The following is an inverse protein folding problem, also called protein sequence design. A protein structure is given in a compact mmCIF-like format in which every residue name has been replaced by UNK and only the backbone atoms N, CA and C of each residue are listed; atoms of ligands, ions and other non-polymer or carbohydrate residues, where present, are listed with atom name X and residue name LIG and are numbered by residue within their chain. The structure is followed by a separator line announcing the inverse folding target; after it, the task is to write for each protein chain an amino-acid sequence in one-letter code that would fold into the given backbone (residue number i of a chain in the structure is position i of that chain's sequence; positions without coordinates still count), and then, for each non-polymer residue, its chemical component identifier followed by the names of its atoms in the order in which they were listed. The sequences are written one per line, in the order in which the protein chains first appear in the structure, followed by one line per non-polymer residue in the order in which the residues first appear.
data_IF_189624894962
#
_entry.id   IF_189624894962
#
_cell.length_a   1.000
_cell.length_b   1.000
_cell.length_c   1.000
_cell.angle_alpha   90.00
_cell.angle_beta   90.00
_cell.angle_gamma   90.00
#
_symmetry.space_group_name_H-M   'P 1'
#
loop_
_entity.id
_entity.type
_entity.pdbx_description
1 polymer ?
#
# COMPACT_ATOMS: atom_id res chain seq x y z
N UNK A 1 1.08 -55.21 67.70
CA UNK A 1 0.13 -54.24 66.52
C UNK A 1 1.41 -53.14 66.03
N UNK A 2 1.57 -51.96 66.52
CA UNK A 2 2.20 -50.98 65.91
C UNK A 2 3.12 -51.38 64.84
N UNK A 3 4.17 -52.28 64.84
CA UNK A 3 5.41 -52.75 64.25
C UNK A 3 5.12 -53.28 62.88
N UNK A 4 3.83 -54.02 62.95
CA UNK A 4 3.63 -54.75 61.66
C UNK A 4 2.57 -53.78 60.54
N UNK A 5 1.73 -53.00 61.39
CA UNK A 5 1.05 -51.86 60.42
C UNK A 5 2.74 -50.82 59.67
N UNK A 6 3.44 -50.78 60.59
CA UNK A 6 4.37 -50.08 59.59
C UNK A 6 5.19 -50.53 58.77
N UNK A 7 5.43 -51.79 58.66
CA UNK A 7 6.07 -52.48 57.53
C UNK A 7 5.21 -52.83 56.46
N UNK A 8 3.88 -52.90 56.49
CA UNK A 8 2.92 -53.06 55.47
C UNK A 8 2.65 -52.02 54.78
N UNK A 9 2.81 -50.84 55.33
CA UNK A 9 2.39 -49.06 54.56
C UNK A 9 3.83 -49.29 54.08
N UNK A 10 4.94 -49.39 54.13
CA UNK A 10 6.42 -49.38 53.48
C UNK A 10 6.45 -50.15 52.15
N UNK A 11 5.71 -51.54 52.41
CA UNK A 11 5.73 -51.79 51.35
C UNK A 11 5.03 -51.47 50.05
N UNK A 12 3.39 -51.41 50.91
CA UNK A 12 2.17 -50.42 49.73
C UNK A 12 2.76 -49.60 49.13
N UNK A 13 3.90 -48.44 49.92
CA UNK A 13 4.52 -47.61 48.79
C UNK A 13 5.69 -47.59 47.82
N UNK A 14 6.38 -48.65 48.39
CA UNK A 14 7.21 -49.67 47.61
C UNK A 14 6.62 -49.88 46.55
N UNK A 15 5.67 -50.94 46.27
CA UNK A 15 4.65 -51.10 45.56
C UNK A 15 4.09 -49.70 44.30
N UNK A 16 3.62 -48.75 44.87
CA UNK A 16 3.06 -47.38 44.32
C UNK A 16 4.28 -47.05 43.32
N UNK A 17 5.55 -46.69 43.90
CA UNK A 17 6.36 -46.20 42.83
C UNK A 17 7.14 -47.34 41.94
N UNK A 18 7.02 -48.65 42.07
CA UNK A 18 7.46 -49.38 40.86
C UNK A 18 5.95 -49.64 40.26
N UNK A 19 4.82 -49.11 39.98
CA UNK A 19 3.60 -48.73 39.15
C UNK A 19 3.99 -47.62 38.14
N UNK A 20 4.87 -46.45 38.66
CA UNK A 20 5.23 -45.66 37.84
C UNK A 20 6.47 -46.02 36.92
N UNK A 21 7.05 -46.97 36.86
CA UNK A 21 8.41 -47.32 36.25
C UNK A 21 8.11 -47.58 34.56
N UNK A 22 6.72 -48.12 34.59
CA UNK A 22 6.91 -48.95 33.40
C UNK A 22 6.01 -48.74 31.84
N UNK A 23 5.47 -46.72 31.97
CA UNK A 23 4.36 -47.27 30.72
C UNK A 23 5.59 -46.48 29.73
N UNK A 24 6.02 -48.04 29.09
CA UNK A 24 6.58 -47.48 27.90
C UNK A 24 5.38 -47.55 27.13
N UNK A 25 5.32 -45.93 26.62
CA UNK A 25 4.36 -45.30 25.40
C UNK A 25 4.69 -45.91 24.19
N UNK A 26 3.74 -46.72 23.44
CA UNK A 26 4.13 -47.58 22.02
C UNK A 26 4.60 -46.88 20.98
N UNK A 27 4.36 -45.35 21.15
CA UNK A 27 4.56 -44.26 20.33
C UNK A 27 5.49 -43.16 19.96
N UNK A 28 6.39 -43.59 20.91
CA UNK A 28 7.65 -43.25 20.59
C UNK A 28 8.34 -42.74 19.47
N UNK A 29 8.01 -41.61 18.64
CA UNK A 29 9.16 -41.36 17.80
C UNK A 29 10.51 -42.19 17.72
N UNK A 30 10.66 -42.95 16.70
CA UNK A 30 12.50 -43.42 16.59
C UNK A 30 12.73 -43.52 15.42
N UNK A 31 13.90 -42.85 15.43
CA UNK A 31 14.79 -42.15 14.01
C UNK A 31 15.12 -43.35 13.90
N UNK A 32 14.95 -43.50 12.41
CA UNK A 32 15.59 -44.92 11.64
C UNK A 32 17.38 -44.35 10.86
N UNK A 33 17.75 -45.68 10.50
CA UNK A 33 19.02 -45.07 9.48
C UNK A 33 18.46 -45.42 8.21
N UNK A 34 19.60 -45.07 7.24
CA UNK A 34 19.48 -45.15 5.39
C UNK A 34 18.69 -44.36 5.07
N UNK A 35 18.84 -44.20 3.84
CA UNK A 35 17.99 -43.03 2.94
C UNK A 35 16.45 -43.10 2.93
N UNK A 36 15.69 -41.97 3.44
CA UNK A 36 14.06 -41.78 3.19
C UNK A 36 14.06 -41.95 1.42
N UNK A 37 12.97 -42.53 0.95
CA UNK A 37 12.06 -42.60 -0.31
C UNK A 37 11.15 -41.54 -0.26
N UNK A 38 10.55 -40.81 -1.44
CA UNK A 38 8.98 -40.38 -1.60
C UNK A 38 8.83 -41.31 -2.96
N UNK A 39 7.82 -41.74 -2.52
CA UNK A 39 6.70 -42.49 -3.85
C UNK A 39 5.77 -40.96 -4.11
N UNK A 40 5.57 -40.75 -3.75
CA UNK A 40 4.77 -38.88 -4.16
C UNK A 40 4.48 -38.03 -2.90
N UNK A 41 4.03 -36.92 -3.28
CA UNK A 41 3.13 -35.66 -2.46
C UNK A 41 1.92 -35.78 -2.81
N UNK A 42 0.74 -35.79 -1.81
CA UNK A 42 -0.33 -35.41 -1.76
C UNK A 42 -0.61 -34.37 -0.75
N UNK A 43 -1.83 -33.95 -0.65
CA UNK A 43 -2.68 -33.08 0.25
C UNK A 43 -3.01 -33.61 1.49
N UNK A 44 -2.47 -32.83 2.32
CA UNK A 44 -2.54 -33.27 3.92
C UNK A 44 -4.23 -33.80 4.33
N UNK A 45 -5.03 -33.73 3.49
CA UNK A 45 -6.74 -33.84 3.53
C UNK A 45 -7.67 -34.83 2.86
N UNK A 46 -6.52 -34.90 2.03
CA UNK A 46 -7.17 -36.37 0.71
C UNK A 46 -6.31 -36.53 0.35
N UNK A 47 -6.42 -38.21 -0.77
CA UNK A 47 -5.21 -38.76 -1.46
C UNK A 47 -5.09 -37.92 -2.79
N UNK A 48 -4.77 -37.74 -2.86
CA UNK A 48 -4.72 -36.49 -4.28
C UNK A 48 -3.08 -36.30 -4.26
N UNK A 49 -2.49 -36.60 -5.17
CA UNK A 49 -1.06 -36.88 -5.74
C UNK A 49 -0.78 -35.70 -6.50
N UNK A 50 0.10 -34.23 -5.79
CA UNK A 50 0.26 -33.15 -6.61
C UNK A 50 2.07 -33.15 -6.39
N UNK A 51 2.33 -32.45 -7.36
CA UNK A 51 4.13 -32.11 -7.60
C UNK A 51 4.52 -30.61 -7.65
N UNK A 52 3.50 -29.99 -6.86
CA UNK A 52 3.33 -28.40 -6.63
C UNK A 52 2.62 -28.38 -5.29
N UNK A 53 3.19 -27.58 -4.63
CA UNK A 53 2.51 -26.55 -3.52
C UNK A 53 2.73 -25.32 -3.23
N UNK A 54 1.72 -24.43 -2.95
CA UNK A 54 2.14 -23.20 -2.41
C UNK A 54 2.90 -23.00 -1.28
N UNK A 55 3.52 -22.00 -0.69
CA UNK A 55 4.16 -21.71 0.45
C UNK A 55 2.92 -21.81 1.77
N UNK A 56 3.26 -22.15 3.04
CA UNK A 56 2.16 -22.25 4.55
C UNK A 56 1.57 -23.66 3.51
N UNK A 57 1.40 -24.31 2.75
CA UNK A 57 0.19 -25.02 2.60
C UNK A 57 1.16 -26.53 3.42
N UNK A 58 -0.16 -27.24 3.92
CA UNK A 58 0.14 -28.31 4.38
C UNK A 58 -0.02 -29.27 3.57
N UNK A 59 0.83 -30.23 3.55
CA UNK A 59 1.39 -31.52 2.59
C UNK A 59 1.62 -32.88 3.12
N UNK A 60 1.27 -34.32 2.66
CA UNK A 60 1.98 -34.51 3.21
C UNK A 60 2.63 -36.25 2.12
N UNK A 61 4.20 -35.96 2.84
CA UNK A 61 4.83 -36.69 2.15
C UNK A 61 4.51 -38.64 1.86
N UNK A 62 4.86 -38.76 1.00
CA UNK A 62 4.62 -40.66 1.40
C UNK A 62 5.52 -41.49 0.34
N UNK A 63 5.71 -42.48 1.00
CA UNK A 63 6.94 -43.19 0.73
C UNK A 63 7.96 -44.05 2.07
N UNK A 64 9.16 -44.62 1.98
CA UNK A 64 9.78 -45.63 2.51
C UNK A 64 10.53 -44.63 3.84
N UNK A 65 10.85 -45.38 5.00
CA UNK A 65 11.97 -44.89 5.76
C UNK A 65 12.09 -43.29 5.88
N UNK A 66 10.46 -42.94 5.79
CA UNK A 66 10.71 -41.40 6.07
C UNK A 66 10.92 -41.02 7.85
N UNK A 67 10.81 -42.13 8.79
CA UNK A 67 11.73 -41.68 10.16
C UNK A 67 12.68 -41.47 10.49
N UNK A 68 13.83 -41.80 9.25
CA UNK A 68 15.51 -41.37 9.40
C UNK A 68 15.44 -39.94 8.79
N UNK A 69 14.51 -38.74 8.48
CA UNK A 69 14.40 -37.65 7.80
C UNK A 69 15.20 -36.89 9.32
N UNK A 70 16.02 -36.09 9.08
CA UNK A 70 16.13 -35.22 10.32
C UNK A 70 16.29 -33.41 9.82
N UNK A 71 16.80 -33.60 8.36
CA UNK A 71 16.61 -32.07 7.79
C UNK A 71 15.95 -32.48 6.90
N UNK A 72 14.60 -31.07 6.55
CA UNK A 72 13.92 -31.72 5.48
C UNK A 72 13.95 -30.18 4.89
N UNK A 73 14.55 -30.23 3.49
CA UNK A 73 14.33 -28.68 2.86
C UNK A 73 13.47 -28.65 1.97
N UNK A 74 13.16 -27.67 1.68
CA UNK A 74 12.20 -27.31 0.24
C UNK A 74 12.86 -26.26 -0.44
N UNK A 75 13.83 -26.62 -1.85
CA UNK A 75 14.44 -25.67 -2.23
C UNK A 75 15.79 -25.57 -1.27
N UNK A 76 15.97 -24.56 -0.87
CA UNK A 76 17.03 -23.77 -0.05
C UNK A 76 16.48 -23.68 1.60
N UNK A 77 15.28 -23.76 1.91
CA UNK A 77 14.32 -23.61 2.62
C UNK A 77 13.89 -24.68 3.67
N UNK A 78 14.36 -24.40 4.85
CA UNK A 78 14.05 -25.90 5.85
C UNK A 78 12.84 -25.62 6.26
N UNK A 79 12.25 -27.02 6.41
CA UNK A 79 10.94 -27.16 7.07
C UNK A 79 10.97 -27.33 8.48
N UNK A 80 9.47 -27.27 9.15
CA UNK A 80 10.05 -27.43 10.69
C UNK A 80 9.57 -28.78 10.58
N UNK A 81 9.63 -30.12 11.23
CA UNK A 81 9.65 -31.36 11.78
C UNK A 81 9.13 -31.51 12.48
N UNK A 82 7.68 -32.09 12.69
CA UNK A 82 7.33 -32.23 13.67
C UNK A 82 7.21 -34.13 14.27
N UNK A 83 7.64 -34.22 15.17
CA UNK A 83 7.45 -36.11 15.15
C UNK A 83 6.51 -36.58 15.35
N UNK A 84 5.51 -35.85 15.79
CA UNK A 84 4.26 -36.75 15.74
C UNK A 84 3.62 -36.64 14.73
N UNK A 85 3.58 -36.13 13.66
CA UNK A 85 3.58 -36.03 12.03
C UNK A 85 4.36 -37.32 11.31
N UNK A 86 5.13 -37.72 12.15
CA UNK A 86 6.40 -38.39 10.91
C UNK A 86 5.64 -40.09 11.06
N UNK A 87 5.52 -40.60 9.94
CA UNK A 87 5.56 -42.01 10.78
C UNK A 87 6.72 -43.13 9.23
N UNK A 88 7.03 -44.05 9.22
CA UNK A 88 7.32 -44.81 8.44
C UNK A 88 7.75 -44.70 7.00
N UNK A 89 5.91 -44.54 6.99
CA UNK A 89 5.37 -44.63 5.71
C UNK A 89 4.67 -42.79 5.01
N UNK A 90 4.48 -42.10 6.29
CA UNK A 90 4.08 -41.03 5.88
C UNK A 90 4.93 -39.38 6.89
N UNK A 91 4.88 -38.46 6.07
CA UNK A 91 5.45 -37.59 6.86
C UNK A 91 4.10 -36.05 6.46
N UNK A 92 3.76 -35.38 7.49
CA UNK A 92 3.14 -34.27 7.35
C UNK A 92 4.03 -33.56 7.52
N UNK A 93 3.71 -32.17 6.52
CA UNK A 93 4.81 -31.50 7.20
C UNK A 93 3.72 -29.69 6.49
N UNK A 94 4.27 -28.63 6.86
CA UNK A 94 4.24 -27.35 5.93
C UNK A 94 5.42 -26.50 5.04
N UNK A 95 5.02 -26.72 4.09
CA UNK A 95 5.90 -26.00 2.62
C UNK A 95 6.63 -24.46 3.52
N UNK A 96 7.67 -24.49 3.54
CA UNK A 96 8.08 -23.50 4.29
C UNK A 96 7.53 -21.74 3.50
N UNK A 97 7.35 -20.94 4.53
CA UNK A 97 7.03 -19.40 4.16
C UNK A 97 7.99 -18.49 3.62
N UNK A 98 8.74 -18.66 3.66
CA UNK A 98 10.02 -17.83 2.95
C UNK A 98 10.02 -18.18 1.79
N UNK A 99 10.65 -17.24 0.70
CA UNK A 99 10.82 -17.27 -0.79
C UNK A 99 12.42 -17.55 -0.80
N UNK A 100 12.25 -18.66 -1.46
CA UNK A 100 13.92 -19.83 -1.80
C UNK A 100 14.97 -18.60 -2.02
N UNK A 101 15.78 -18.50 -2.21
CA UNK A 101 17.57 -17.70 -2.50
C UNK A 101 17.37 -18.66 -4.08
N UNK A 102 17.34 -19.69 -4.07
CA UNK A 102 17.21 -20.70 -5.16
C UNK A 102 16.17 -21.74 -5.38
N UNK A 103 15.45 -21.29 -6.63
CA UNK A 103 14.44 -22.49 -6.96
C UNK A 103 14.89 -23.55 -7.81
N UNK A 104 15.21 -24.63 -7.05
CA UNK A 104 15.75 -25.91 -7.41
C UNK A 104 14.57 -26.80 -7.83
N UNK A 105 13.14 -26.86 -7.42
CA UNK A 105 12.12 -27.83 -7.62
C UNK A 105 12.39 -28.67 -7.01
N UNK A 106 13.38 -28.68 -5.64
CA UNK A 106 13.55 -30.09 -5.16
C UNK A 106 13.12 -30.17 -3.36
N UNK A 107 12.38 -31.70 -3.03
CA UNK A 107 12.71 -31.25 -1.62
C UNK A 107 14.07 -32.23 -1.63
N UNK A 108 14.58 -31.69 -0.60
CA UNK A 108 15.73 -32.40 0.32
C UNK A 108 15.93 -33.01 1.47
N UNK A 109 16.11 -34.32 1.92
CA UNK A 109 16.37 -34.90 2.60
C UNK A 109 17.13 -35.40 3.26
N UNK A 110 18.04 -35.23 3.93
CA UNK A 110 18.82 -35.47 4.98
C UNK A 110 18.53 -36.42 6.23
N UNK A 111 19.14 -37.58 6.67
CA UNK A 111 19.87 -38.40 7.42
C UNK A 111 19.98 -38.21 8.41
N UNK A 112 20.50 -38.63 9.21
CA UNK A 112 21.40 -38.11 10.52
C UNK A 112 23.24 -38.21 10.30
N UNK A 113 23.12 -39.20 9.40
CA UNK A 113 24.28 -39.13 8.72
C UNK A 113 24.76 -37.99 7.74
N UNK A 114 23.82 -37.27 7.59
CA UNK A 114 24.60 -36.62 6.57
C UNK A 114 23.75 -37.36 5.20
N UNK A 115 23.43 -38.17 4.60
CA UNK A 115 23.52 -38.63 3.09
C UNK A 115 22.33 -37.93 2.88
N UNK A 116 22.28 -37.76 1.33
CA UNK A 116 21.13 -37.15 0.94
C UNK A 116 20.22 -37.82 0.14
N UNK A 117 18.93 -37.63 0.17
CA UNK A 117 17.81 -38.20 -0.48
C UNK A 117 16.93 -36.73 -1.93
N UNK A 118 16.99 -37.03 -2.76
CA UNK A 118 16.02 -35.70 -3.51
C UNK A 118 14.93 -36.09 -4.03
N UNK A 119 13.60 -35.51 -4.11
CA UNK A 119 12.80 -35.52 -4.89
C UNK A 119 11.96 -34.34 -5.63
N UNK A 120 11.61 -34.61 -6.54
CA UNK A 120 11.37 -33.59 -7.86
C UNK A 120 9.82 -32.80 -7.00
N UNK A 121 9.94 -31.77 -6.98
CA UNK A 121 8.67 -30.90 -6.39
C UNK A 121 8.80 -29.57 -6.38
N UNK A 122 7.57 -28.54 -6.71
CA UNK A 122 7.99 -27.47 -7.07
C UNK A 122 7.16 -26.16 -5.75
N UNK A 123 7.46 -25.47 -4.96
CA UNK A 123 7.10 -24.73 -4.53
C UNK A 123 6.47 -23.58 -5.13
N UNK A 124 5.07 -23.44 -5.40
CA UNK A 124 4.93 -21.91 -5.43
C UNK A 124 4.77 -21.09 -4.40
N UNK A 125 5.36 -19.63 -5.35
CA UNK A 125 4.94 -18.40 -4.60
C UNK A 125 3.69 -18.01 -4.12
N UNK A 126 3.25 -17.17 -3.20
CA UNK A 126 1.73 -16.70 -3.05
C UNK A 126 1.20 -16.03 -4.29
N UNK A 127 -0.10 -16.24 -4.51
CA UNK A 127 -0.72 -15.61 -5.90
C UNK A 127 -0.18 -13.83 -5.38
N UNK A 128 0.18 -13.03 -6.94
CA UNK A 128 0.28 -11.70 -6.99
C UNK A 128 -0.84 -10.79 -6.01
N UNK A 129 0.05 -9.59 -5.80
CA UNK A 129 -0.55 -8.78 -5.68
C UNK A 129 -0.09 -7.57 -6.44
N UNK A 130 -1.00 -6.83 -6.80
CA UNK A 130 -0.83 -5.05 -7.81
C UNK A 130 -1.15 -4.32 -6.85
N UNK A 131 -0.32 -3.41 -6.41
CA UNK A 131 -0.41 -2.42 -5.72
C UNK A 131 -0.31 -1.19 -6.13
N UNK A 132 0.30 -0.77 -7.30
CA UNK A 132 0.60 0.51 -8.03
C UNK A 132 0.93 0.34 -9.43
N UNK A 133 1.17 1.47 -9.77
CA UNK A 133 1.26 1.98 -11.20
C UNK A 133 2.23 3.40 -11.13
N UNK A 134 2.88 3.58 -12.07
CA UNK A 134 3.63 4.75 -11.93
C UNK A 134 3.33 5.63 -12.59
N UNK A 135 1.94 5.54 -13.83
CA UNK A 135 1.44 6.68 -13.88
C UNK A 135 -0.27 6.05 -14.44
N UNK A 136 -1.24 6.30 -13.41
CA UNK A 136 -2.10 5.84 -13.76
C UNK A 136 -3.08 6.30 -14.85
N UNK A 137 -2.47 7.59 -15.46
CA UNK A 137 -3.37 8.20 -16.14
C UNK A 137 -2.37 8.52 -17.68
N UNK A 138 -1.34 7.73 -17.80
CA UNK A 138 -0.31 7.12 -19.09
C UNK A 138 -1.56 6.80 -20.12
N UNK A 139 -1.26 7.24 -21.37
CA UNK A 139 -1.53 7.41 -22.59
C UNK A 139 -0.90 6.06 -23.37
N UNK A 140 -1.82 5.40 -24.07
CA UNK A 140 -1.45 4.32 -25.08
C UNK A 140 0.51 4.61 -26.11
N UNK A 141 1.14 3.72 -25.72
CA UNK A 141 2.58 3.28 -26.29
C UNK A 141 3.32 3.95 -25.19
N UNK A 142 2.56 4.46 -23.98
CA UNK A 142 3.92 4.76 -23.01
C UNK A 142 4.38 3.53 -22.26
N UNK A 143 5.47 3.87 -21.48
CA UNK A 143 5.72 2.45 -20.83
C UNK A 143 5.59 2.82 -19.22
N UNK A 144 5.34 2.40 -18.47
CA UNK A 144 4.83 2.27 -17.15
C UNK A 144 5.40 1.15 -16.14
N UNK A 145 5.85 1.37 -15.02
CA UNK A 145 6.00 0.49 -14.19
C UNK A 145 5.20 -0.12 -13.05
N UNK A 146 4.60 -1.28 -12.94
CA UNK A 146 3.89 -1.93 -11.89
C UNK A 146 4.42 -2.33 -11.28
N UNK A 147 4.13 -2.16 -10.16
CA UNK A 147 4.16 -2.74 -8.64
C UNK A 147 3.62 -3.26 -7.96
N UNK A 148 4.42 -3.98 -7.17
CA UNK A 148 3.49 -4.88 -6.19
C UNK A 148 3.91 -6.27 -5.20
N UNK A 149 3.39 -7.02 -5.46
CA UNK A 149 4.49 -8.21 -4.48
C UNK A 149 3.78 -9.59 -5.09
N UNK A 150 5.16 -10.78 -5.05
CA UNK A 150 4.82 -11.80 -6.01
C UNK A 150 4.55 -11.71 -7.89
N UNK A 151 5.33 -10.60 -8.19
CA UNK A 151 5.00 -10.89 -9.81
C UNK A 151 6.01 -11.35 -10.29
N UNK A 152 6.31 -12.64 -9.97
CA UNK A 152 7.34 -12.95 -10.50
C UNK A 152 6.96 -13.62 -12.48
N UNK A 153 7.94 -13.17 -12.89
CA UNK A 153 8.24 -13.79 -14.31
C UNK A 153 8.19 -15.37 -14.51
N UNK A 154 7.70 -15.86 -15.83
CA UNK A 154 6.54 -15.27 -16.36
C UNK A 154 5.59 -14.76 -15.67
N UNK A 155 4.95 -13.62 -16.65
CA UNK A 155 3.49 -13.29 -16.53
C UNK A 155 2.78 -12.46 -17.20
N UNK A 156 1.42 -12.64 -17.11
CA UNK A 156 1.00 -11.98 -18.04
C UNK A 156 0.13 -10.76 -17.22
N UNK A 157 0.10 -9.50 -17.90
CA UNK A 157 -0.69 -8.05 -17.63
C UNK A 157 -1.62 -7.35 -18.81
N UNK A 158 -3.12 -7.30 -18.30
CA UNK A 158 -3.90 -7.64 -18.80
C UNK A 158 -4.95 -6.10 -18.66
N UNK A 159 -4.48 -5.11 -20.00
CA UNK A 159 -5.73 -3.93 -19.35
C UNK A 159 -6.80 -4.13 -20.04
N UNK A 160 -8.07 -3.60 -19.24
CA UNK A 160 -9.58 -3.47 -19.72
C UNK A 160 -9.38 -3.30 -21.11
N UNK A 161 -10.17 -4.29 -22.23
CA UNK A 161 -10.31 -4.27 -23.63
C UNK A 161 -9.45 -4.30 -24.69
N UNK A 162 -8.31 -4.86 -23.77
CA UNK A 162 -7.14 -5.18 -24.54
C UNK A 162 -6.90 -6.72 -24.60
N UNK A 163 -6.12 -7.35 -24.89
CA UNK A 163 -5.50 -8.68 -25.34
C UNK A 163 -3.85 -8.66 -23.96
N UNK A 164 -4.35 -9.87 -22.82
CA UNK A 164 -2.98 -9.81 -22.60
C UNK A 164 -1.44 -9.15 -22.68
N UNK A 165 -0.53 -9.00 -22.41
CA UNK A 165 0.87 -9.11 -22.93
C UNK A 165 1.34 -9.32 -22.10
N UNK A 166 2.54 -10.36 -22.19
CA UNK A 166 3.25 -11.00 -22.03
C UNK A 166 4.78 -10.31 -21.53
N UNK A 167 5.24 -10.79 -19.83
CA UNK A 167 6.07 -10.03 -19.25
C UNK A 167 6.99 -11.38 -18.97
N UNK A 168 8.74 -11.22 -19.18
CA UNK A 168 9.42 -12.35 -19.49
C UNK A 168 10.34 -11.39 -18.50
N UNK A 169 10.21 -10.68 -17.79
CA UNK A 169 11.50 -10.38 -16.52
C UNK A 169 10.88 -9.82 -15.77
N UNK A 170 11.12 -10.16 -14.65
CA UNK A 170 10.07 -9.00 -12.85
C UNK A 170 11.07 -9.78 -12.04
N UNK A 171 11.80 -8.88 -10.79
CA UNK A 171 12.13 -8.85 -9.67
C UNK A 171 11.08 -9.73 -8.71
N UNK A 172 9.79 -9.82 -9.05
CA UNK A 172 8.42 -10.22 -8.10
C UNK A 172 8.12 -9.23 -7.37
N UNK A 173 8.83 -7.91 -7.32
CA UNK A 173 8.51 -6.22 -6.89
C UNK A 173 7.47 -5.11 -8.03
N UNK A 174 8.11 -5.46 -8.93
CA UNK A 174 7.88 -4.76 -10.48
C UNK A 174 8.29 -5.51 -11.56
N UNK A 175 7.21 -5.03 -12.69
CA UNK A 175 7.77 -5.21 -14.05
C UNK A 175 7.36 -3.45 -14.66
N UNK A 176 7.92 -3.43 -15.87
CA UNK A 176 7.66 -2.24 -17.10
C UNK A 176 6.85 -3.36 -17.82
N UNK A 177 5.76 -2.49 -18.45
CA UNK A 177 5.05 -2.47 -19.36
C UNK A 177 4.42 -1.61 -20.24
N UNK A 178 4.21 -1.65 -21.73
CA UNK A 178 3.87 -0.73 -22.38
C UNK A 178 2.45 -0.86 -22.74
N UNK A 179 1.39 0.55 -22.20
CA UNK A 179 -0.18 0.40 -22.60
C UNK A 179 -0.51 0.21 -23.99
N UNK A 180 -0.94 -0.49 -23.70
CA UNK A 180 -1.61 -1.01 -25.31
C UNK A 180 -2.73 -0.32 -25.55
N UNK A 181 -2.53 -0.33 -27.15
CA UNK A 181 -3.71 1.08 -27.99
C UNK A 181 -5.17 0.02 -27.27
N UNK A 182 -6.16 1.53 -27.62
CA UNK A 182 -7.67 0.74 -27.04
C UNK A 182 -7.99 0.31 -25.35
N UNK A 183 -6.80 0.39 -24.56
CA UNK A 183 -6.86 0.33 -23.03
C UNK A 183 -7.99 1.04 -22.42
N UNK A 184 -8.99 0.39 -21.91
CA UNK A 184 -9.71 0.86 -21.54
C UNK A 184 -9.98 1.37 -19.85
N UNK A 185 -10.59 2.68 -19.51
CA UNK A 185 -10.41 2.87 -17.95
C UNK A 185 -10.79 1.53 -17.03
N UNK A 186 -10.15 1.21 -15.84
CA UNK A 186 -11.00 0.25 -14.78
C UNK A 186 -9.34 -0.54 -14.54
N UNK A 187 -9.87 -1.70 -13.95
CA UNK A 187 -8.63 -2.56 -12.82
C UNK A 187 -7.59 -3.30 -13.77
N UNK A 188 -6.24 -3.45 -13.95
CA UNK A 188 -5.48 -3.98 -14.25
C UNK A 188 -5.54 -5.75 -13.51
N UNK A 189 -5.26 -6.34 -14.81
CA UNK A 189 -5.42 -7.50 -14.51
C UNK A 189 -3.82 -8.62 -14.12
N UNK A 190 -3.25 -8.94 -13.38
CA UNK A 190 -2.13 -9.98 -13.87
C UNK A 190 -2.14 -11.23 -13.48
N UNK A 191 -1.93 -12.08 -14.39
CA UNK A 191 -1.79 -13.40 -14.15
C UNK A 191 -0.32 -14.44 -13.91
N UNK A 192 0.02 -14.96 -13.09
CA UNK A 192 1.51 -15.58 -12.49
C UNK A 192 1.10 -17.27 -12.38
N UNK A 193 1.73 -17.50 -12.70
CA UNK A 193 1.73 -19.53 -12.04
C UNK A 193 1.12 -19.40 -10.82
N UNK A 194 1.58 -18.78 -10.00
CA UNK A 194 0.87 -18.87 -9.06
C UNK A 194 -0.60 -18.07 -8.53
N UNK A 195 -1.17 -17.42 -9.45
CA UNK A 195 -2.47 -17.09 -9.53
C UNK A 195 -2.98 -15.95 -10.53
N UNK A 196 -4.01 -15.15 -9.80
CA UNK A 196 -4.47 -14.26 -10.70
C UNK A 196 -4.72 -12.96 -9.93
N UNK A 197 -4.44 -11.93 -10.08
CA UNK A 197 -5.01 -10.68 -9.46
C UNK A 197 -5.82 -9.58 -9.70
N UNK A 198 -6.30 -8.71 -9.26
CA UNK A 198 -6.88 -7.50 -9.93
C UNK A 198 -6.01 -6.44 -9.13
N UNK A 199 -5.63 -5.07 -9.64
CA UNK A 199 -5.25 -4.29 -9.19
C UNK A 199 -5.82 -3.30 -8.00
N UNK A 200 -5.06 -2.75 -7.02
CA UNK A 200 -6.29 -2.17 -5.85
C UNK A 200 -6.68 -0.86 -6.73
N UNK A 201 -5.85 -0.17 -7.47
CA UNK A 201 -6.01 0.98 -8.45
C UNK A 201 -6.60 0.70 -9.74
N UNK A 202 -7.37 2.00 -10.52
CA UNK A 202 -7.73 1.51 -11.86
C UNK A 202 -6.98 2.22 -12.55
N UNK A 203 -6.40 2.22 -13.82
CA UNK A 203 -5.85 2.66 -15.13
C UNK A 203 -7.20 3.84 -15.65
N UNK A 204 -6.63 5.01 -15.46
CA UNK A 204 -7.50 6.25 -15.71
C UNK A 204 -8.70 6.12 -15.04
N UNK A 205 -8.44 5.78 -13.58
CA UNK A 205 -10.00 6.05 -12.87
C UNK A 205 -10.70 7.65 -12.69
N UNK A 206 -12.03 7.93 -13.75
CA UNK A 206 -12.28 9.41 -13.54
C UNK A 206 -13.55 9.48 -11.85
N UNK A 207 -13.47 8.21 -11.28
CA UNK A 207 -14.39 8.22 -10.32
C UNK A 207 -14.01 9.67 -9.18
N UNK A 208 -14.84 10.37 -8.64
CA UNK A 208 -14.37 11.22 -7.73
C UNK A 208 -13.69 12.39 -7.73
N UNK A 209 -13.34 12.39 -9.44
CA UNK A 209 -12.85 13.27 -9.85
C UNK A 209 -13.12 14.85 -9.54
N UNK A 210 -12.17 15.27 -8.69
CA UNK A 210 -12.52 17.04 -7.91
C UNK A 210 -11.85 17.99 -8.66
N UNK A 211 -11.05 17.48 -9.75
CA UNK A 211 -10.27 18.52 -10.42
C UNK A 211 -9.59 17.82 -11.62
N UNK A 212 -9.88 18.28 -13.32
CA UNK A 212 -8.94 17.86 -14.05
C UNK A 212 -8.58 19.47 -14.69
N UNK A 213 -9.03 20.37 -14.49
CA UNK A 213 -8.18 21.30 -14.91
C UNK A 213 -8.80 22.03 -16.63
N UNK A 214 -9.68 21.04 -16.88
CA UNK A 214 -10.08 21.06 -18.27
C UNK A 214 -11.37 21.15 -18.94
N UNK A 215 -12.35 20.46 -18.14
CA UNK A 215 -13.81 20.89 -18.17
C UNK A 215 -14.63 21.22 -16.86
N UNK A 216 -15.77 21.32 -16.54
CA UNK A 216 -16.17 21.23 -14.88
C UNK A 216 -16.03 19.95 -14.43
N UNK A 217 -15.80 19.87 -13.25
CA UNK A 217 -15.98 21.49 -12.78
C UNK A 217 -14.87 21.58 -12.56
N UNK A 218 -14.99 23.28 -12.95
CA UNK A 218 -14.04 24.23 -12.82
C UNK A 218 -13.70 24.37 -11.12
N UNK A 219 -12.36 24.94 -10.46
CA UNK A 219 -12.48 25.33 -9.41
C UNK A 219 -12.51 26.90 -9.72
N UNK A 220 -14.02 27.54 -9.06
CA UNK A 220 -14.09 28.49 -8.76
C UNK A 220 -12.91 29.05 -7.87
N UNK A 221 -12.63 30.17 -8.68
CA UNK A 221 -11.29 31.60 -8.12
C UNK A 221 -11.68 31.59 -6.53
N UNK A 222 -11.28 31.34 -5.35
CA UNK A 222 -12.01 31.86 -3.87
C UNK A 222 -12.30 33.60 -4.25
N UNK A 223 -11.23 34.28 -5.40
CA UNK A 223 -11.21 35.62 -5.32
C UNK A 223 -9.93 36.03 -4.38
N UNK A 224 -9.17 35.63 -3.66
CA UNK A 224 -7.90 35.53 -2.86
C UNK A 224 -6.85 35.86 -3.95
N UNK A 225 -6.79 35.24 -4.79
CA UNK A 225 -5.44 35.42 -6.00
C UNK A 225 -6.09 34.60 -7.47
N UNK A 226 -5.11 34.36 -8.08
CA UNK A 226 -5.61 34.18 -10.09
C UNK A 226 -4.68 32.82 -9.65
N UNK A 227 -5.62 31.28 -10.07
CA UNK A 227 -4.64 30.10 -9.79
C UNK A 227 -4.08 30.32 -11.24
N UNK A 228 -2.81 29.74 -11.37
CA UNK A 228 -2.30 29.30 -13.05
C UNK A 228 -2.71 27.75 -13.26
N UNK A 229 -3.81 28.13 -14.42
CA UNK A 229 -4.14 26.89 -15.07
C UNK A 229 -3.75 27.29 -16.46
N UNK A 230 -2.90 26.14 -16.70
CA UNK A 230 -2.14 26.16 -18.32
C UNK A 230 -2.08 25.14 -18.75
N UNK A 231 -1.40 25.36 -20.47
CA UNK A 231 -0.70 24.04 -20.76
C UNK A 231 -0.06 24.61 -21.59
N UNK A 232 1.15 23.25 -21.91
CA UNK A 232 2.66 23.43 -22.74
C UNK A 232 2.99 21.87 -23.48
N UNK A 233 4.01 21.72 -23.75
CA UNK A 233 4.37 20.76 -24.23
C UNK A 233 4.40 19.14 -23.57
N UNK A 234 4.20 19.21 -22.19
CA UNK A 234 4.43 18.32 -21.14
C UNK A 234 3.65 18.06 -20.40
N UNK A 235 2.38 19.13 -21.28
CA UNK A 235 1.18 18.62 -20.58
C UNK A 235 0.65 17.46 -20.41
N UNK A 236 -0.02 16.37 -19.70
CA UNK A 236 -0.74 15.16 -19.94
C UNK A 236 -1.80 14.67 -20.55
N UNK A 237 -2.73 16.12 -20.09
CA UNK A 237 -3.86 16.24 -21.44
C UNK A 237 -4.25 17.59 -21.11
N UNK A 238 -4.73 18.24 -22.07
CA UNK A 238 -5.51 19.78 -21.86
C UNK A 238 -4.56 20.54 -21.34
N UNK A 239 -5.26 21.36 -19.81
CA UNK A 239 -4.60 21.73 -18.93
C UNK A 239 -4.10 20.90 -17.42
N UNK A 240 -2.87 21.95 -17.25
CA UNK A 240 -2.72 21.51 -15.29
C UNK A 240 -2.41 22.63 -14.72
N UNK A 241 -2.56 22.60 -13.24
CA UNK A 241 -2.51 23.30 -12.14
C UNK A 241 -1.05 23.44 -12.17
N UNK A 242 -0.14 24.76 -12.46
CA UNK A 242 1.20 25.14 -12.12
C UNK A 242 1.08 25.98 -10.72
N UNK A 243 2.09 24.97 -9.82
CA UNK A 243 2.69 26.30 -8.56
C UNK A 243 4.13 26.11 -8.98
N UNK A 244 4.28 27.68 -8.68
CA UNK A 244 6.03 28.36 -8.71
C UNK A 244 6.54 28.40 -10.11
N UNK A 245 7.33 29.28 -9.97
CA UNK A 245 7.82 29.37 -11.57
C UNK A 245 9.58 29.71 -11.43
N UNK A 246 9.93 29.34 -12.41
CA UNK A 246 11.96 29.35 -12.38
C UNK A 246 12.11 30.48 -12.07
N UNK A 247 11.25 31.60 -12.07
CA UNK A 247 11.92 32.68 -11.93
C UNK A 247 11.39 33.32 -9.83
N UNK A 248 10.56 32.41 -9.17
CA UNK A 248 10.44 32.32 -8.03
C UNK A 248 10.65 31.77 -7.21
N UNK A 249 11.32 31.76 -6.06
CA UNK A 249 12.06 31.69 -5.06
C UNK A 249 11.39 31.10 -3.76
N UNK A 250 11.32 29.69 -3.21
CA UNK A 250 10.40 28.87 -2.20
C UNK A 250 12.04 29.00 -1.30
N UNK A 251 12.15 29.64 -0.19
CA UNK A 251 13.23 29.78 1.22
C UNK A 251 13.11 28.23 1.90
N UNK A 252 14.50 28.45 2.16
CA UNK A 252 14.68 26.81 3.22
C UNK A 252 13.25 26.48 4.18
N UNK A 253 12.74 27.17 4.57
CA UNK A 253 11.97 27.30 5.66
C UNK A 253 10.52 27.23 5.02
N UNK A 254 10.49 27.44 3.76
CA UNK A 254 9.29 27.13 2.81
C UNK A 254 8.43 28.08 3.36
N UNK A 255 9.02 29.09 2.90
CA UNK A 255 8.03 30.76 3.51
C UNK A 255 6.81 30.88 2.80
N UNK A 256 6.12 31.86 3.49
CA UNK A 256 4.81 31.91 3.02
C UNK A 256 4.84 32.64 1.59
N UNK A 257 4.15 32.62 0.66
CA UNK A 257 3.94 32.48 -0.97
C UNK A 257 2.87 31.86 -1.41
N UNK A 258 1.68 32.44 -0.97
CA UNK A 258 0.37 31.92 -1.60
C UNK A 258 0.08 32.44 -3.22
N UNK A 259 0.32 33.64 -3.48
CA UNK A 259 0.25 33.83 -4.92
C UNK A 259 0.78 33.19 -5.82
N UNK A 260 2.09 32.25 -5.45
CA UNK A 260 2.70 31.15 -6.28
C UNK A 260 2.33 29.84 -5.94
N UNK A 261 2.53 29.93 -5.02
CA UNK A 261 2.56 28.41 -4.29
C UNK A 261 1.38 27.70 -3.59
N UNK A 262 -0.21 28.32 -4.10
CA UNK A 262 -0.60 27.50 -3.42
C UNK A 262 -2.18 27.76 -4.72
N UNK A 263 -3.13 26.77 -4.10
CA UNK A 263 -4.57 26.42 -4.81
C UNK A 263 -5.78 25.98 -3.73
N UNK A 264 -6.72 27.16 -3.70
CA UNK A 264 -8.15 26.96 -3.25
C UNK A 264 -8.91 26.82 -4.42
N UNK A 265 -9.86 25.75 -3.45
CA UNK A 265 -10.80 25.30 -3.78
C UNK A 265 -11.84 25.80 -2.52
N UNK A 266 -12.44 26.62 -2.20
CA UNK A 266 -13.55 27.00 -1.19
C UNK A 266 -14.87 27.03 -1.55
N UNK A 267 -16.10 27.30 -1.34
CA UNK A 267 -17.61 26.76 -1.62
C UNK A 267 -17.89 28.58 -1.43
N UNK A 268 -18.15 29.20 -2.17
CA UNK A 268 -18.59 30.70 -1.80
C UNK A 268 -17.97 32.03 -2.37
N UNK A 269 -18.42 33.07 -2.13
CA UNK A 269 -17.66 33.54 -2.48
C UNK A 269 -16.76 34.50 -1.16
N UNK A 270 -15.82 35.12 -1.19
CA UNK A 270 -15.17 35.90 0.25
C UNK A 270 -16.52 36.83 1.27
N UNK A 271 -16.66 38.05 0.16
CA UNK A 271 -17.41 38.68 0.98
C UNK A 271 -19.75 38.44 0.85
N UNK A 272 -19.71 37.11 0.63
CA UNK A 272 -20.93 36.73 0.30
C UNK A 272 -21.03 35.37 1.31
N UNK A 273 -22.64 35.06 1.80
CA UNK A 273 -23.08 33.87 2.48
C UNK A 273 -22.83 32.88 1.25
N UNK A 274 -22.29 31.37 1.77
CA UNK A 274 -21.86 30.66 0.92
C UNK A 274 -23.39 30.11 0.43
N UNK A 275 -23.09 30.11 -1.43
CA UNK A 275 -24.29 30.17 -1.72
C UNK A 275 -23.53 28.66 -2.90
N UNK A 276 -23.98 27.17 -2.27
CA UNK A 276 -23.54 26.37 -3.24
C UNK A 276 -24.11 26.15 -4.10
N UNK A 277 -24.91 27.05 -5.73
CA UNK A 277 -25.01 26.73 -6.70
C UNK A 277 -23.71 26.99 -7.62
N UNK A 278 -23.32 28.20 -7.48
CA UNK A 278 -21.83 28.37 -7.88
C UNK A 278 -20.49 27.56 -7.50
N UNK A 279 -20.55 27.35 -7.10
CA UNK A 279 -19.09 26.69 -5.61
C UNK A 279 -19.50 25.48 -5.08
N UNK A 280 -19.94 24.30 -5.96
CA UNK A 280 -20.46 23.09 -4.77
C UNK A 280 -19.47 22.79 -3.87
N UNK A 281 -20.28 21.71 -2.83
CA UNK A 281 -18.75 21.55 -2.08
C UNK A 281 -18.57 20.04 -2.74
N UNK A 282 -17.04 19.77 -2.31
CA UNK A 282 -16.44 18.75 -2.99
C UNK A 282 -17.08 17.51 -2.97
N UNK A 283 -17.89 17.16 -1.50
CA UNK A 283 -18.61 16.06 -1.41
C UNK A 283 -19.76 16.14 -1.91
N UNK A 284 -19.93 16.80 -3.26
CA UNK A 284 -20.90 16.68 -4.85
C UNK A 284 -20.53 15.74 -5.46
N UNK A 285 -18.71 15.98 -5.70
CA UNK A 285 -18.13 15.13 -6.79
C UNK A 285 -17.81 13.81 -6.40
N UNK A 286 -17.12 13.49 -5.17
CA UNK A 286 -16.59 12.02 -4.16
C UNK A 286 -17.51 12.02 -3.01
N UNK A 287 -18.04 10.63 -3.24
CA UNK A 287 -18.76 9.67 -1.57
C UNK A 287 -17.70 9.60 -0.74
N UNK A 288 -17.62 10.58 0.42
CA UNK A 288 -16.42 10.36 1.42
C UNK A 288 -16.74 9.62 2.68
N UNK A 289 -18.33 8.91 2.25
CA UNK A 289 -18.44 8.13 3.27
C UNK A 289 -17.45 7.20 3.89
N UNK A 290 -16.99 6.31 2.58
CA UNK A 290 -15.73 5.92 3.21
C UNK A 290 -14.20 6.13 3.35
N UNK A 291 -14.46 7.60 3.71
CA UNK A 291 -12.87 8.19 3.55
C UNK A 291 -11.91 7.43 4.44
N UNK A 292 -11.55 6.69 5.46
CA UNK A 292 -10.84 6.09 5.82
C UNK A 292 -10.32 4.72 5.39
N UNK A 293 -10.84 4.31 4.05
CA UNK A 293 -10.18 3.58 2.75
C UNK A 293 -9.74 4.71 1.70
N UNK A 294 -10.00 5.50 1.54
CA UNK A 294 -10.04 6.66 0.38
C UNK A 294 -8.54 6.88 0.72
N UNK A 295 -7.90 7.56 -0.82
CA UNK A 295 -7.16 8.76 -0.90
C UNK A 295 -7.47 9.86 -1.50
N UNK A 296 -6.31 10.83 -1.76
CA UNK A 296 -6.53 11.93 -2.82
C UNK A 296 -5.44 11.43 -3.66
N UNK A 297 -5.77 11.53 -4.88
CA UNK A 297 -4.81 11.03 -5.94
C UNK A 297 -4.53 12.45 -6.70
N UNK A 298 -3.66 12.60 -7.13
CA UNK A 298 -3.16 13.20 -8.58
C UNK A 298 -2.09 13.15 -9.15
N UNK A 299 -1.76 13.60 -10.26
CA UNK A 299 -0.62 13.46 -11.34
C UNK A 299 0.34 14.27 -10.98
N UNK A 300 1.44 14.25 -11.15
CA UNK A 300 2.70 15.53 -10.55
C UNK A 300 3.44 15.16 -11.59
N UNK A 301 4.01 16.31 -11.91
CA UNK A 301 5.04 17.07 -12.55
C UNK A 301 6.15 17.91 -11.95
N UNK A 302 7.55 17.16 -12.01
CA UNK A 302 8.29 18.41 -11.81
C UNK A 302 9.58 18.35 -12.43
N UNK A 303 9.94 18.76 -13.01
CA UNK A 303 10.94 19.00 -13.97
C UNK A 303 12.32 18.96 -13.31
N UNK A 304 13.44 17.97 -14.07
CA UNK A 304 14.67 17.78 -13.36
C UNK A 304 15.58 19.42 -13.21
N UNK A 305 15.04 20.35 -13.85
CA UNK A 305 15.80 21.86 -14.49
C UNK A 305 15.39 22.52 -13.12
N UNK A 306 14.09 22.78 -12.69
CA UNK A 306 13.42 23.25 -11.07
C UNK A 306 12.88 22.15 -10.35
N UNK A 307 14.30 21.24 -9.30
CA UNK A 307 13.76 20.82 -8.52
C UNK A 307 12.96 20.91 -7.33
N UNK A 308 12.19 20.26 -6.50
CA UNK A 308 11.75 20.84 -5.15
C UNK A 308 12.15 20.31 -4.51
N UNK A 309 13.03 21.12 -3.07
CA UNK A 309 13.72 21.32 -2.11
C UNK A 309 13.76 21.47 -0.69
N UNK A 310 12.83 22.23 -0.53
CA UNK A 310 11.97 23.18 0.54
C UNK A 310 10.63 23.19 0.67
N UNK A 311 9.76 23.40 1.88
CA UNK A 311 8.64 23.33 2.16
C UNK A 311 7.38 21.79 1.62
N UNK A 312 6.25 21.78 2.49
CA UNK A 312 6.29 20.84 2.68
C UNK A 312 4.56 21.13 1.60
N UNK A 313 4.15 20.29 0.36
CA UNK A 313 2.76 20.21 0.01
C UNK A 313 1.51 19.49 1.35
N UNK A 314 1.07 21.04 1.62
CA UNK A 314 -0.27 20.77 2.44
C UNK A 314 -0.80 20.33 1.55
N UNK A 315 -1.69 19.45 1.84
CA UNK A 315 -3.19 19.08 1.24
C UNK A 315 -3.81 19.15 2.29
N UNK A 316 -4.75 20.32 2.51
CA UNK A 316 -6.06 20.91 3.19
C UNK A 316 -7.10 20.51 3.01
N UNK A 317 -8.07 19.90 3.99
CA UNK A 317 -9.47 19.54 3.60
C UNK A 317 -9.81 20.64 5.34
N UNK A 318 -11.22 20.85 4.92
CA UNK A 318 -12.07 21.20 5.88
C UNK A 318 -13.19 21.58 5.41
N UNK A 319 -14.14 21.29 6.41
CA UNK A 319 -15.60 21.55 6.48
C UNK A 319 -16.15 23.08 6.79
N UNK A 320 -17.52 22.73 6.21
CA UNK A 320 -18.33 24.48 6.39
C UNK A 320 -18.45 25.02 7.80
N UNK A 321 -17.84 24.24 8.82
CA UNK A 321 -17.17 24.48 10.16
C UNK A 321 -16.33 25.42 10.16
N UNK A 322 -15.29 25.28 9.28
CA UNK A 322 -13.91 25.86 9.26
C UNK A 322 -13.63 26.80 7.89
N UNK A 323 -14.45 26.65 6.97
CA UNK A 323 -14.35 27.44 6.01
C UNK A 323 -15.49 27.92 5.38
N UNK A 324 -16.27 29.15 5.70
CA UNK A 324 -17.59 29.68 5.45
C UNK A 324 -17.22 30.53 3.99
N UNK A 325 -16.54 30.37 3.14
CA UNK A 325 -16.43 31.36 2.13
C UNK A 325 -16.76 33.02 2.05
N UNK A 326 -16.86 33.05 3.36
CA UNK A 326 -16.41 34.78 3.34
C UNK A 326 -15.44 35.41 4.47
N UNK A 327 -15.57 36.55 4.97
CA UNK A 327 -14.34 36.99 5.74
C UNK A 327 -14.71 37.02 7.42
N UNK A 328 -14.30 37.49 8.14
CA UNK A 328 -14.44 37.10 9.47
C UNK A 328 -16.11 37.00 10.05
N UNK A 329 -17.01 37.93 9.60
CA UNK A 329 -18.27 38.53 10.28
C UNK A 329 -19.22 37.58 9.18
N UNK A 330 -18.87 36.90 8.27
CA UNK A 330 -19.73 36.02 7.52
C UNK A 330 -20.59 35.11 7.96
N UNK A 331 -21.88 34.76 7.75
CA UNK A 331 -22.35 33.62 8.15
C UNK A 331 -22.33 32.42 7.40
N UNK A 332 -22.29 31.71 8.25
CA UNK A 332 -22.41 29.61 7.25
C UNK A 332 -23.38 29.70 6.58
N UNK A 333 -23.73 28.47 5.76
CA UNK A 333 -24.72 28.07 5.57
C UNK A 333 -25.74 27.73 6.19
N UNK A 334 -25.78 27.80 8.02
CA UNK A 334 -26.77 27.72 8.75
C UNK A 334 -26.97 28.80 9.86
N UNK A 335 -26.43 29.84 9.44
CA UNK A 335 -26.79 31.01 9.42
C UNK A 335 -25.55 31.84 11.09
N UNK A 336 -24.54 30.54 10.99
CA UNK A 336 -23.32 30.79 12.47
C UNK A 336 -22.35 31.62 11.73
N UNK A 337 -22.11 32.92 12.56
CA UNK A 337 -21.02 33.83 12.54
C UNK A 337 -19.96 33.11 13.28
N UNK A 338 -18.78 32.81 12.25
CA UNK A 338 -17.80 32.23 12.98
C UNK A 338 -16.42 32.88 12.53
N UNK A 339 -15.99 33.72 13.60
CA UNK A 339 -15.06 34.68 13.31
C UNK A 339 -14.08 34.27 13.18
N UNK A 340 -12.96 34.31 12.01
CA UNK A 340 -12.15 34.10 11.25
C UNK A 340 -11.91 32.83 10.86
N UNK A 341 -12.77 31.64 10.79
CA UNK A 341 -13.09 30.65 9.84
C UNK A 341 -12.14 30.63 9.32
N UNK A 342 -12.05 31.35 8.00
CA UNK A 342 -11.16 31.42 6.93
C UNK A 342 -9.98 31.22 6.93
N UNK A 343 -9.55 32.05 8.39
CA UNK A 343 -7.89 31.72 8.76
C UNK A 343 -7.59 30.57 9.92
N UNK A 344 -8.08 29.57 9.94
CA UNK A 344 -8.16 28.59 11.10
C UNK A 344 -7.56 27.07 10.03
N UNK A 345 -7.81 27.12 9.12
CA UNK A 345 -6.86 26.11 8.08
C UNK A 345 -5.22 26.88 7.99
N UNK A 346 -5.23 27.88 8.14
CA UNK A 346 -3.99 28.21 8.06
C UNK A 346 -2.86 28.25 9.10
N UNK A 347 -3.70 29.44 10.19
CA UNK A 347 -3.11 29.82 11.31
C UNK A 347 -3.58 29.28 12.89
N UNK A 348 -4.68 29.10 12.99
CA UNK A 348 -5.19 28.20 14.08
C UNK A 348 -5.69 29.80 15.10
N UNK A 349 -7.20 29.95 15.44
CA UNK A 349 -7.37 30.88 16.13
C UNK A 349 -8.21 30.66 17.81
N UNK A 350 -7.06 29.30 18.08
CA UNK A 350 -7.85 28.88 19.25
C UNK A 350 -8.93 27.65 19.07
N UNK A 351 -8.96 27.30 17.86
CA UNK A 351 -9.76 26.47 17.26
C UNK A 351 -8.60 25.20 16.52
N UNK A 352 -9.16 24.03 16.62
CA UNK A 352 -8.16 23.34 16.19
C UNK A 352 -8.16 23.44 14.57
N UNK A 353 -6.42 23.73 14.12
CA UNK A 353 -6.75 23.85 12.37
C UNK A 353 -7.63 22.98 11.55
N UNK A 354 -7.79 23.32 10.04
CA UNK A 354 -8.13 22.31 9.42
C UNK A 354 -7.18 21.10 9.12
N UNK A 355 -7.39 20.09 9.24
CA UNK A 355 -6.57 18.56 9.29
C UNK A 355 -5.83 18.53 7.85
N UNK A 356 -4.79 18.07 7.78
CA UNK A 356 -3.75 17.98 6.29
C UNK A 356 -3.20 17.29 6.60
N UNK A 357 -2.30 16.93 5.16
CA UNK A 357 -1.74 15.75 4.96
C UNK A 357 -0.52 16.76 4.01
N UNK A 358 0.54 16.23 4.70
CA UNK A 358 2.41 17.12 4.55
C UNK A 358 2.98 15.85 3.39
N UNK A 359 2.65 16.54 2.24
CA UNK A 359 3.61 15.60 1.37
C UNK A 359 5.10 16.39 1.23
N UNK A 360 6.05 15.87 1.42
CA UNK A 360 7.43 16.33 0.62
C UNK A 360 8.65 15.42 0.71
N UNK A 361 8.17 14.53 -0.75
CA UNK A 361 9.34 13.82 -1.21
C UNK A 361 10.82 13.82 -1.16
N UNK A 362 11.40 14.98 -1.32
CA UNK A 362 12.63 15.68 -1.06
C UNK A 362 13.20 15.36 0.04
N UNK A 363 12.42 15.26 1.46
CA UNK A 363 13.10 15.25 2.74
C UNK A 363 13.95 14.07 2.19
N UNK A 364 13.84 12.47 1.80
CA UNK A 364 14.97 11.44 2.20
C UNK A 364 16.13 12.12 1.52
N UNK A 365 16.07 12.78 0.27
CA UNK A 365 17.24 12.83 -1.24
C UNK A 365 17.69 14.26 -0.68
N UNK A 366 17.19 15.15 -0.43
CA UNK A 366 17.60 16.51 -0.43
C UNK A 366 17.00 17.39 -1.60
N UNK A 367 16.36 16.56 -2.34
CA UNK A 367 16.22 17.29 -3.64
C UNK A 367 15.31 16.13 -4.61
N UNK A 368 14.15 16.30 -5.34
CA UNK A 368 12.70 15.78 -5.54
C UNK A 368 12.54 16.52 -7.15
N UNK A 369 12.67 15.44 -8.02
CA UNK A 369 12.30 15.99 -9.45
C UNK A 369 11.10 14.49 -9.86
N UNK A 370 10.59 14.34 -10.94
CA UNK A 370 9.81 13.35 -11.20
C UNK A 370 10.60 12.71 -12.59
N UNK A 371 12.17 12.96 -13.13
CA UNK A 371 12.36 12.62 -14.29
C UNK A 371 12.08 13.17 -15.35
N UNK A 372 11.56 14.36 -15.78
CA UNK A 372 10.42 14.92 -16.69
C UNK A 372 9.50 14.23 -16.83
N UNK A 373 8.80 13.42 -16.06
CA UNK A 373 7.38 12.49 -16.28
C UNK A 373 6.80 12.89 -15.27
N UNK A 374 5.32 12.87 -15.95
CA UNK A 374 3.72 12.46 -15.04
C UNK A 374 4.13 11.42 -14.21
N UNK A 375 3.82 11.39 -12.64
CA UNK A 375 4.21 10.12 -11.82
C UNK A 375 2.66 10.55 -10.73
N UNK A 376 1.98 9.16 -10.74
CA UNK A 376 0.73 9.13 -10.03
C UNK A 376 0.87 9.25 -8.45
N UNK A 377 0.73 10.42 -7.84
CA UNK A 377 0.69 10.76 -6.17
C UNK A 377 -0.74 9.82 -5.56
N UNK A 378 -0.20 9.12 -4.72
CA UNK A 378 -1.96 8.52 -4.02
C UNK A 378 -1.20 8.93 -2.28
N UNK A 379 -1.88 9.87 -1.76
CA UNK A 379 -1.79 10.24 -0.18
C UNK A 379 -2.95 10.05 0.12
N UNK A 380 -3.46 9.16 1.46
CA UNK A 380 -4.30 8.44 1.95
C UNK A 380 -4.79 9.15 2.76
N UNK A 381 -6.21 9.26 3.03
CA UNK A 381 -6.82 10.32 3.93
C UNK A 381 -6.56 10.15 5.41
N UNK A 382 -6.16 8.77 5.51
CA UNK A 382 -5.84 8.52 7.28
C UNK A 382 -4.10 9.58 7.12
N UNK A 383 -3.86 9.87 6.25
CA UNK A 383 -2.65 10.62 6.66
C UNK A 383 -2.50 12.54 6.93
N UNK A 384 -4.13 12.69 6.73
CA UNK A 384 -4.53 13.89 6.69
C UNK A 384 -4.72 14.10 8.47
N UNK A 385 -3.19 14.39 9.26
CA UNK A 385 -3.64 13.94 10.63
C UNK A 385 -2.28 15.23 11.25
N UNK A 386 -2.25 16.24 10.05
CA UNK A 386 -0.85 17.52 10.90
C UNK A 386 -1.71 18.37 10.87
N UNK A 387 -0.71 19.26 11.70
CA UNK A 387 -0.54 20.81 11.07
C UNK A 387 0.37 21.66 10.69
N UNK A 388 0.16 22.74 10.36
CA UNK A 388 0.93 23.69 9.19
C UNK A 388 2.68 23.46 9.76
N UNK A 389 3.01 23.12 11.14
CA UNK A 389 3.83 23.05 11.33
C UNK A 389 4.26 21.49 11.91
N UNK A 390 3.97 20.73 11.36
CA UNK A 390 4.20 18.79 11.54
C UNK A 390 3.83 18.03 12.64
N UNK A 391 3.44 19.02 13.84
CA UNK A 391 2.54 18.61 15.15
C UNK A 391 1.44 17.98 14.42
N UNK A 392 1.23 16.86 15.45
CA UNK A 392 -0.30 16.04 15.12
C UNK A 392 -1.60 16.89 15.48
N UNK A 393 -2.43 16.57 14.45
CA UNK A 393 -3.79 17.83 14.76
C UNK A 393 -4.69 17.18 15.44
N UNK A 394 -5.32 17.52 16.48
CA UNK A 394 -6.52 17.20 17.21
C UNK A 394 -7.90 17.32 16.45
N UNK A 395 -8.45 17.69 15.28
CA UNK A 395 -9.21 17.91 14.91
C UNK A 395 -10.52 16.69 14.35
N UNK A 396 -11.25 16.15 14.74
CA UNK A 396 -12.35 14.99 14.51
C UNK A 396 -12.62 14.85 12.74
N UNK A 397 -11.85 14.43 11.42
CA UNK A 397 -12.56 14.03 10.51
C UNK A 397 -13.48 13.18 10.77
N UNK A 398 -14.71 13.79 9.47
CA UNK A 398 -15.98 13.32 8.84
C UNK A 398 -16.16 13.44 7.65
N UNK A 399 -16.78 12.58 6.95
CA UNK A 399 -17.18 12.63 5.51
C UNK A 399 -17.69 14.14 5.34
N UNK A 400 -18.15 15.53 6.20
CA UNK A 400 -18.45 16.56 6.01
C UNK A 400 -17.27 17.42 5.91
N UNK A 401 -15.95 17.21 6.45
CA UNK A 401 -14.71 17.80 6.69
C UNK A 401 -14.08 17.91 4.53
N UNK A 402 -14.58 17.10 4.12
CA UNK A 402 -14.23 17.43 2.87
C UNK A 402 -14.61 18.32 1.78
N UNK A 403 -15.20 19.30 2.38
CA UNK A 403 -16.16 20.67 1.38
C UNK A 403 -15.20 21.15 0.87
N UNK A 404 -13.79 21.23 1.38
CA UNK A 404 -13.20 22.42 0.29
C UNK A 404 -11.75 21.49 0.58
N UNK A 405 -10.55 22.03 -0.40
CA UNK A 405 -9.12 21.51 -0.87
C UNK A 405 -8.47 22.69 -0.55
N UNK A 406 -7.85 22.96 -0.08
CA UNK A 406 -6.38 23.84 -0.65
C UNK A 406 -4.86 23.39 -0.64
N UNK A 407 -4.23 23.51 -1.77
CA UNK A 407 -2.94 22.75 -1.80
C UNK A 407 -2.61 24.18 -1.54
N UNK A 408 -1.33 23.71 -0.38
CA UNK A 408 -0.03 25.18 -0.05
C UNK A 408 1.05 24.25 0.12
N UNK A 409 2.25 25.02 -0.98
CA UNK A 409 3.69 24.49 -0.98
C UNK A 409 4.14 25.36 0.27
N UNK A 410 4.18 25.39 1.66
CA UNK A 410 4.35 25.90 2.47
C UNK A 410 5.14 25.16 4.05
N UNK A 411 5.85 25.81 4.62
CA UNK A 411 6.11 25.13 5.90
C UNK A 411 6.67 24.00 6.05
N UNK A 412 5.66 23.33 6.49
CA UNK A 412 5.94 21.92 7.13
C UNK A 412 6.96 20.97 8.40
N UNK A 413 7.30 21.84 9.00
CA UNK A 413 8.01 21.04 9.76
C UNK A 413 9.30 21.02 9.70
N UNK A 414 9.59 21.08 8.70
CA UNK A 414 11.31 20.60 8.14
C UNK A 414 11.87 21.49 7.41
N UNK A 415 13.26 22.47 7.53
CA UNK A 415 14.02 23.40 6.83
C UNK A 415 14.63 22.29 5.73
N UNK A 416 14.61 23.03 4.41
CA UNK A 416 15.07 22.29 3.09
C UNK A 416 16.22 23.03 2.57
N UNK A 417 16.15 23.41 1.50
CA UNK A 417 17.13 24.23 0.91
C UNK A 417 16.48 25.21 -0.38
N UNK A 418 16.71 25.91 -0.22
CA UNK A 418 15.67 27.48 -1.12
C UNK A 418 15.91 26.94 -2.25
N UNK A 419 14.86 26.72 -3.10
CA UNK A 419 14.57 26.76 -4.73
C UNK A 419 13.88 27.37 -5.67
N UNK A 420 13.48 27.14 -6.66
CA UNK A 420 12.98 27.57 -7.84
C UNK A 420 12.04 26.64 -7.88
N UNK A 421 11.03 25.81 -7.71
CA UNK A 421 10.32 24.80 -8.21
C UNK A 421 9.41 25.37 -9.17
N UNK A 422 9.12 23.97 -10.07
CA UNK A 422 8.13 23.76 -10.92
C UNK A 422 7.38 22.93 -10.52
N UNK A 423 6.44 23.11 -10.11
CA UNK A 423 5.28 21.68 -9.64
C UNK A 423 3.88 22.04 -10.39
N UNK A 424 3.61 21.01 -11.54
CA UNK A 424 2.56 20.75 -12.21
C UNK A 424 1.62 19.42 -11.92
N UNK A 425 0.21 19.73 -11.84
CA UNK A 425 -0.49 18.99 -11.44
C UNK A 425 -1.52 18.67 -11.87
N UNK A 426 -2.27 17.29 -11.80
CA UNK A 426 -3.29 16.81 -12.97
C UNK A 426 -4.13 16.36 -12.32
N UNK A 427 -5.44 15.71 -12.93
CA UNK A 427 -6.68 14.90 -12.37
C UNK A 427 -6.72 14.79 -11.13
N UNK A 428 -7.04 15.81 -10.04
CA UNK A 428 -7.08 15.53 -8.78
C UNK A 428 -8.80 14.65 -8.09
N UNK A 429 -8.42 13.38 -7.44
CA UNK A 429 -9.42 12.80 -7.54
C UNK A 429 -9.61 12.32 -5.83
N UNK A 430 -10.87 11.93 -5.79
CA UNK A 430 -10.59 11.18 -4.49
C UNK A 430 -11.38 9.44 -4.59
N UNK A 431 -10.31 8.62 -4.74
CA UNK A 431 -11.28 7.48 -4.45
C UNK A 431 -10.55 6.33 -3.91
N UNK A 432 -11.11 5.39 -3.51
CA UNK A 432 -10.97 4.15 -2.92
C UNK A 432 -9.23 3.48 -3.36
N UNK A 433 -8.18 3.17 -2.50
CA UNK A 433 -7.18 2.75 -2.51
C UNK A 433 -6.59 1.56 -1.83
N UNK A 434 -7.93 0.70 -1.08
CA UNK A 434 -7.73 -0.41 -0.35
C UNK A 434 -8.67 -1.32 -1.08
#
# INVERSE_FOLDING_TARGET
MKAMTRNISILLSLLLVAACTTWDYPDRFKQTEGLPTIDYVRYADRDVAITQAAMEEVICLVGENLTSIHDLYFNDQAAVLNTSFITEHTLVVSVPKNLPLEQTDKIYMYNKAGDLATYDFKVLPPAPKVTGMSLEWAQPGETVTITGSYLFAPLTVEFPGCDPVAISSSDGSFFEVTIPEGAQPGKIKVTTESGVAQSVFMYKDSRGMLFNFDTDPHPANHGWHAQVIETDETALSGNFLRLGDPGVTLDEEGGWNDANFSFEYWPGDWDEPVTYTDSPLLTSYADFSEWKNMALKFELFIPSSNPWKSGAMQLIVAGVDLVTGGGADVPDIYGNITAGANNMFISGSGKPMAPRALFRPWTSTGSYDTGDKWVTVTVPYSEFIYNSDGTVNTYEIKPETFTSLTIFVWSGGVTGTACNPVIKIDNIRAVPYK
#
